data_IF_405426756676
#
_entry.id   IF_405426756676
#
_cell.length_a   1.000
_cell.length_b   1.000
_cell.length_c   1.000
_cell.angle_alpha   90.00
_cell.angle_beta   90.00
_cell.angle_gamma   90.00
#
_symmetry.space_group_name_H-M   'P 1'
#
loop_
_entity.id
_entity.type
_entity.pdbx_description
1 polymer ?
#
# COMPACT_ATOMS: atom_id res chain seq x y z
N UNK A 1 -1.57 -15.07 -5.73
CA UNK A 1 -1.27 -14.78 -4.28
C UNK A 1 -2.47 -14.30 -3.58
N UNK A 2 -2.86 -14.80 -2.40
CA UNK A 2 -3.59 -14.03 -1.58
C UNK A 2 -3.20 -13.35 -0.30
N UNK A 3 -3.95 -12.31 -0.30
CA UNK A 3 -3.40 -11.77 0.95
C UNK A 3 -4.86 -11.15 1.77
N UNK A 4 -4.42 -11.62 3.03
CA UNK A 4 -5.53 -11.07 3.86
C UNK A 4 -5.72 -9.52 4.40
N UNK A 5 -7.20 -9.09 4.13
CA UNK A 5 -7.16 -7.72 4.60
C UNK A 5 -8.06 -7.91 5.65
N UNK A 6 -7.94 -6.74 6.40
CA UNK A 6 -8.65 -6.64 7.44
C UNK A 6 -9.40 -5.54 7.47
N UNK A 7 -10.74 -5.55 7.20
CA UNK A 7 -11.26 -4.04 6.98
C UNK A 7 -12.10 -4.04 8.63
N UNK A 8 -11.97 -2.77 8.66
CA UNK A 8 -12.42 -2.11 10.05
C UNK A 8 -13.27 -0.80 9.80
N UNK A 9 -14.32 -0.62 10.15
CA UNK A 9 -15.33 0.22 10.52
C UNK A 9 -14.74 1.46 10.99
N UNK A 10 -14.61 2.94 10.45
CA UNK A 10 -13.93 3.95 11.01
C UNK A 10 -15.13 4.68 12.29
N UNK A 11 -14.99 5.45 13.02
CA UNK A 11 -15.64 6.11 13.93
C UNK A 11 -15.95 7.55 13.23
N UNK A 12 -15.62 8.02 12.19
CA UNK A 12 -16.00 9.11 11.45
C UNK A 12 -16.97 8.79 10.41
N UNK A 13 -16.89 7.59 10.46
CA UNK A 13 -17.95 6.87 9.05
C UNK A 13 -16.94 6.37 8.01
N UNK A 14 -17.31 5.35 7.29
CA UNK A 14 -16.19 4.88 6.70
C UNK A 14 -15.83 3.37 7.02
N UNK A 15 -14.67 3.34 5.91
CA UNK A 15 -14.05 1.96 6.72
C UNK A 15 -12.57 2.35 6.16
N UNK A 16 -11.45 1.46 7.11
CA UNK A 16 -9.96 1.48 7.00
C UNK A 16 -10.08 0.15 6.72
N UNK A 17 -9.12 -0.29 5.95
CA UNK A 17 -8.66 -1.74 5.49
C UNK A 17 -6.95 -1.72 5.79
N UNK A 18 -6.28 -3.01 6.27
CA UNK A 18 -5.20 -3.00 6.88
C UNK A 18 -4.69 -4.18 6.14
N UNK A 19 -3.39 -4.54 5.31
CA UNK A 19 -2.87 -5.76 4.95
C UNK A 19 -2.05 -6.34 6.41
N UNK A 20 -1.84 -7.12 6.99
CA UNK A 20 -0.72 -7.72 8.05
C UNK A 20 0.49 -7.97 7.39
N UNK A 21 0.07 -8.30 6.00
CA UNK A 21 1.79 -9.11 5.73
C UNK A 21 2.14 -7.98 4.79
N UNK A 22 1.99 -6.71 4.77
CA UNK A 22 2.32 -5.18 4.56
C UNK A 22 2.42 -4.12 5.22
N UNK A 23 3.88 -4.09 5.82
CA UNK A 23 3.96 -2.82 6.69
C UNK A 23 3.76 -1.83 5.95
N UNK A 24 2.50 -0.85 6.70
CA UNK A 24 2.28 0.28 6.27
C UNK A 24 1.15 0.62 4.80
N UNK A 25 0.76 -0.86 4.48
CA UNK A 25 -0.39 -0.93 3.62
C UNK A 25 -1.91 -0.94 4.03
N UNK A 26 -2.03 0.36 4.13
CA UNK A 26 -3.58 0.55 4.71
C UNK A 26 -4.45 1.83 3.63
N UNK A 27 -5.44 1.86 3.77
CA UNK A 27 -5.99 2.43 2.86
C UNK A 27 -7.69 2.58 3.54
N UNK A 28 -8.36 3.93 3.12
CA UNK A 28 -9.36 4.08 3.67
C UNK A 28 -11.01 4.71 2.62
N UNK A 29 -11.60 4.53 3.19
CA UNK A 29 -12.94 4.28 2.18
C UNK A 29 -13.73 4.97 2.54
N UNK A 30 -15.10 5.51 1.87
CA UNK A 30 -16.15 5.60 2.72
C UNK A 30 -17.19 4.57 2.67
N UNK A 31 -17.29 3.39 1.71
CA UNK A 31 -17.79 1.98 1.84
C UNK A 31 -17.11 0.98 1.74
N UNK A 32 -17.06 -0.22 2.01
CA UNK A 32 -16.38 -1.25 1.98
C UNK A 32 -15.94 -1.40 0.71
N UNK A 33 -16.27 -1.47 -0.64
CA UNK A 33 -16.26 -1.82 -1.16
C UNK A 33 -15.57 -0.58 -2.06
N UNK A 34 -15.81 0.45 -1.73
CA UNK A 34 -14.37 1.96 -1.90
C UNK A 34 -13.26 1.63 -1.30
N UNK A 35 -13.39 1.35 0.37
CA UNK A 35 -12.12 0.97 0.70
C UNK A 35 -11.37 -0.57 0.14
N UNK A 36 -11.90 -0.93 -0.32
CA UNK A 36 -11.42 -2.20 -0.83
C UNK A 36 -10.98 -2.29 -2.26
N UNK A 37 -11.40 -1.08 -3.22
CA UNK A 37 -10.59 -0.84 -4.34
C UNK A 37 -9.14 -0.19 -4.13
N UNK A 38 -9.57 0.74 -3.01
CA UNK A 38 -8.58 1.39 -2.56
C UNK A 38 -7.78 0.85 -1.78
N UNK A 39 -7.75 -0.13 -1.39
CA UNK A 39 -6.57 -1.09 -0.52
C UNK A 39 -6.15 -2.07 -1.62
N UNK A 40 -6.98 -2.39 -3.30
CA UNK A 40 -6.53 -3.26 -3.50
C UNK A 40 -5.03 -2.57 -4.41
N UNK A 41 -5.69 -0.81 -4.82
CA UNK A 41 -4.75 -0.46 -5.49
C UNK A 41 -3.58 -0.11 -5.06
N UNK A 42 -3.76 0.39 -3.47
CA UNK A 42 -2.25 0.64 -2.59
C UNK A 42 -1.29 -0.78 -2.56
N UNK A 43 -2.02 -2.17 -2.77
CA UNK A 43 -1.66 -3.26 -2.95
C UNK A 43 -0.79 -3.39 -3.99
N UNK A 44 -1.61 -3.33 -5.19
CA UNK A 44 -0.74 -3.11 -6.63
C UNK A 44 0.55 -2.60 -6.52
N UNK A 45 0.48 -0.85 -5.86
CA UNK A 45 1.84 -0.10 -6.05
C UNK A 45 2.96 -0.52 -4.83
N UNK A 46 2.07 -0.87 -3.51
CA UNK A 46 3.43 -1.89 -2.46
C UNK A 46 4.28 -3.28 -3.29
N UNK A 47 3.45 -3.91 -4.25
CA UNK A 47 4.10 -5.03 -4.78
C UNK A 47 4.78 -4.64 -5.63
N UNK A 48 4.65 -3.13 -6.64
CA UNK A 48 4.99 -2.77 -7.77
C UNK A 48 6.57 -2.91 -7.52
N UNK A 49 7.29 -3.48 -8.95
CA UNK A 49 8.82 -3.89 -8.95
C UNK A 49 9.32 -2.39 -9.07
N UNK A 50 9.70 -1.50 -8.39
CA UNK A 50 10.57 -0.22 -8.68
C UNK A 50 11.29 -0.35 -9.72
N UNK A 51 11.25 0.24 -10.76
CA UNK A 51 12.98 0.50 -11.32
C UNK A 51 13.57 1.68 -10.93
N UNK A 52 14.61 1.82 -11.25
CA UNK A 52 15.92 2.13 -10.65
C UNK A 52 16.03 3.89 -10.40
N UNK A 53 15.00 3.94 -12.22
CA UNK A 53 14.97 5.57 -12.91
C UNK A 53 14.22 6.58 -12.30
N UNK A 54 13.07 5.02 -11.50
CA UNK A 54 11.75 5.69 -10.93
C UNK A 54 11.96 6.48 -9.59
N UNK A 55 12.80 5.55 -9.36
CA UNK A 55 13.31 6.48 -7.42
C UNK A 55 14.29 7.40 -7.44
N UNK A 56 14.93 7.44 -8.71
CA UNK A 56 16.04 8.42 -8.68
C UNK A 56 15.43 9.57 -9.05
N UNK A 57 16.00 10.82 -8.12
CA UNK A 57 15.66 12.02 -8.29
C UNK A 57 16.78 12.67 -8.79
N UNK A 58 16.77 13.93 -9.17
CA UNK A 58 18.39 14.52 -9.37
C UNK A 58 19.26 14.47 -8.40
N UNK A 59 19.25 14.98 -7.26
CA UNK A 59 19.38 14.52 -6.39
C UNK A 59 19.42 13.38 -5.17
N UNK A 60 19.39 12.33 -5.64
CA UNK A 60 19.13 10.85 -4.80
C UNK A 60 20.33 9.87 -5.64
N UNK A 61 21.13 9.31 -5.03
CA UNK A 61 22.25 8.47 -4.99
C UNK A 61 21.74 6.78 -4.87
N UNK A 62 21.70 5.90 -5.55
CA UNK A 62 21.53 4.75 -5.66
C UNK A 62 22.65 4.28 -4.69
N UNK A 63 22.84 3.78 -3.56
CA UNK A 63 23.98 2.72 -3.29
C UNK A 63 23.93 1.48 -3.15
N UNK A 64 24.40 0.76 -3.52
CA UNK A 64 23.89 -1.16 -3.04
C UNK A 64 24.84 -1.21 -1.96
N UNK A 65 24.34 -1.75 -0.87
CA UNK A 65 24.55 -2.54 0.13
C UNK A 65 24.90 -3.87 -0.45
N UNK A 66 26.08 -4.30 0.33
CA UNK A 66 26.37 -5.75 0.42
C UNK A 66 26.46 -6.34 1.64
N UNK A 67 25.51 -6.95 1.83
CA UNK A 67 24.47 -7.85 3.13
C UNK A 67 24.44 -9.21 2.94
#
# INVERSE_FOLDING_TARGET
>A
MKLKVILEPSEEGGYTAIVPSLPGCISEGDTKEETLKNIREAIELYLEPVEDDQILTQNAEMVELAV
#
